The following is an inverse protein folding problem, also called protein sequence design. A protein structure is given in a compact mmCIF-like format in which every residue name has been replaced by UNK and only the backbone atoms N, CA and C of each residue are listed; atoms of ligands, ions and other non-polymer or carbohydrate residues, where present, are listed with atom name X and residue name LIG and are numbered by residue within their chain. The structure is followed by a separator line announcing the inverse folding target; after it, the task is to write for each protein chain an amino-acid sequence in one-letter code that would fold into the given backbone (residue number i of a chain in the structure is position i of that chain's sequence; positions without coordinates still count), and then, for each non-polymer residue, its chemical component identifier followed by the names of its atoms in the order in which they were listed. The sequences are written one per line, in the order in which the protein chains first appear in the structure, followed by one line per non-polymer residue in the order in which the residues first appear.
data_IF_843792234984
#
_entry.id   IF_843792234984
#
_cell.length_a   1.000
_cell.length_b   1.000
_cell.length_c   1.000
_cell.angle_alpha   90.00
_cell.angle_beta   90.00
_cell.angle_gamma   90.00
#
_symmetry.space_group_name_H-M   'P 1'
#
loop_
_entity.id
_entity.type
_entity.pdbx_description
1 polymer ?
#
# COMPACT_ATOMS: atom_id res chain seq x y z
N UNK A 1 10.71 5.39 -14.60
CA UNK A 1 10.19 6.21 -13.53
C UNK A 1 9.60 6.05 -12.16
N UNK A 2 9.14 4.81 -11.97
CA UNK A 2 8.59 4.39 -10.77
C UNK A 2 9.38 4.80 -9.55
N UNK A 3 10.79 4.35 -9.06
CA UNK A 3 11.64 4.49 -8.62
C UNK A 3 12.06 6.30 -8.39
N UNK A 4 12.65 6.59 -9.53
CA UNK A 4 13.54 7.94 -9.30
C UNK A 4 12.54 8.96 -9.87
N UNK A 5 11.41 9.24 -10.39
CA UNK A 5 10.28 10.00 -11.25
C UNK A 5 10.26 10.98 -10.49
N UNK A 6 9.91 11.53 -8.74
CA UNK A 6 9.83 12.96 -8.17
C UNK A 6 10.79 13.29 -8.24
N UNK A 7 9.85 14.82 -8.40
CA UNK A 7 11.32 16.16 -8.02
C UNK A 7 11.79 16.06 -6.34
N UNK A 8 12.88 16.08 -6.19
CA UNK A 8 13.53 16.22 -4.75
C UNK A 8 13.49 14.56 -4.38
N UNK A 9 14.41 14.68 -2.90
CA UNK A 9 14.31 13.73 -1.80
C UNK A 9 13.49 12.86 -1.51
N UNK A 10 12.40 12.19 -2.25
CA UNK A 10 11.22 11.83 -2.16
C UNK A 10 11.08 10.27 -2.68
N UNK A 11 11.86 9.64 -1.83
CA UNK A 11 11.72 8.05 -1.79
C UNK A 11 10.29 7.43 -1.26
N UNK A 12 9.98 6.35 -2.39
CA UNK A 12 9.05 5.37 -2.16
C UNK A 12 8.87 4.02 -2.12
N UNK A 13 8.62 3.35 -1.47
CA UNK A 13 8.40 1.87 -1.86
C UNK A 13 7.60 1.56 -2.65
N UNK A 14 8.03 0.67 -3.89
CA UNK A 14 7.87 0.09 -5.18
C UNK A 14 7.67 -1.29 -5.25
N UNK A 15 5.93 -2.03 -5.41
CA UNK A 15 5.94 -3.34 -5.29
C UNK A 15 5.71 -3.57 -6.99
N UNK A 16 6.30 -4.70 -7.67
CA UNK A 16 5.88 -5.00 -9.08
C UNK A 16 4.92 -6.44 -8.85
N UNK A 17 3.85 -6.36 -9.49
CA UNK A 17 3.46 -7.29 -10.11
C UNK A 17 3.92 -8.21 -11.02
N UNK A 18 3.63 -9.64 -10.99
CA UNK A 18 4.40 -10.14 -12.26
C UNK A 18 3.60 -10.91 -13.20
N UNK A 19 1.90 -11.16 -12.56
CA UNK A 19 0.88 -11.93 -12.85
C UNK A 19 -0.30 -11.36 -12.54
N UNK A 20 -1.39 -11.54 -13.55
CA UNK A 20 -2.52 -11.68 -13.21
C UNK A 20 -2.87 -11.45 -11.13
N UNK A 21 -2.65 -12.72 -11.07
CA UNK A 21 -3.17 -13.33 -9.64
C UNK A 21 -1.91 -13.18 -8.93
N UNK A 22 -1.06 -12.40 -9.21
CA UNK A 22 0.39 -12.65 -8.04
C UNK A 22 -0.06 -10.89 -7.88
N UNK A 23 -0.60 -10.23 -8.82
CA UNK A 23 -1.57 -9.28 -8.54
C UNK A 23 -2.24 -8.74 -7.48
N UNK A 24 -2.97 -9.67 -6.76
CA UNK A 24 -3.56 -10.30 -5.57
C UNK A 24 -2.80 -9.64 -4.48
N UNK A 25 -1.79 -10.52 -4.46
CA UNK A 25 -0.90 -10.48 -3.11
C UNK A 25 0.25 -9.35 -3.02
N UNK A 26 0.53 -8.78 -4.28
CA UNK A 26 1.54 -7.87 -4.71
C UNK A 26 0.17 -6.31 -3.64
N UNK A 27 -1.18 -6.48 -4.04
CA UNK A 27 -1.88 -5.42 -3.78
C UNK A 27 -2.23 -5.53 -2.02
N UNK A 28 -2.18 -6.41 -1.23
CA UNK A 28 -2.24 -7.02 0.19
C UNK A 28 -0.93 -5.75 0.73
N UNK A 29 -0.08 -6.58 -0.34
CA UNK A 29 1.55 -6.17 0.66
C UNK A 29 1.77 -4.85 0.79
N UNK A 30 1.69 -4.18 -1.05
CA UNK A 30 1.42 -2.52 -0.83
C UNK A 30 0.86 -2.25 0.10
N UNK A 31 -0.75 -2.45 0.45
CA UNK A 31 -1.62 -1.79 1.56
C UNK A 31 -0.58 -2.16 3.46
N UNK A 32 -0.23 -3.33 3.38
CA UNK A 32 0.46 -3.64 4.51
C UNK A 32 1.52 -2.52 4.83
N UNK A 33 2.49 -2.11 3.74
CA UNK A 33 3.49 -1.43 4.09
C UNK A 33 3.25 -0.01 4.12
N UNK A 34 2.53 0.36 3.37
CA UNK A 34 1.99 1.82 3.45
C UNK A 34 0.99 2.35 4.74
N UNK A 35 0.48 1.27 5.32
CA UNK A 35 0.36 1.17 6.69
C UNK A 35 0.97 1.44 7.89
N UNK A 36 1.94 0.24 7.65
CA UNK A 36 2.85 -0.05 8.44
C UNK A 36 3.74 0.82 8.98
N UNK A 37 4.06 1.45 8.11
CA UNK A 37 5.39 2.77 7.60
C UNK A 37 4.68 4.29 7.67
N UNK A 38 3.46 4.23 7.29
CA UNK A 38 2.95 5.47 7.08
C UNK A 38 2.93 6.36 5.52
N UNK A 39 4.05 5.25 5.17
CA UNK A 39 4.59 6.19 3.78
C UNK A 39 3.42 5.86 2.29
N UNK A 40 3.65 6.83 1.35
CA UNK A 40 3.28 6.29 0.00
C UNK A 40 3.33 5.03 -0.34
N UNK A 41 3.02 4.30 -1.11
CA UNK A 41 3.40 3.02 -1.68
C UNK A 41 2.89 2.96 -3.18
N UNK A 42 3.98 2.70 -4.30
CA UNK A 42 3.32 2.64 -5.67
C UNK A 42 3.53 0.92 -6.06
N UNK A 43 2.03 0.39 -6.23
CA UNK A 43 1.69 -0.67 -6.83
C UNK A 43 2.03 -0.70 -8.60
N UNK A 44 3.03 -1.12 -9.18
CA UNK A 44 3.60 -1.39 -10.14
C UNK A 44 2.83 -2.35 -10.87
N UNK A 45 1.94 -2.01 -12.02
CA UNK A 45 1.63 -3.15 -12.92
C UNK A 45 1.65 -2.67 -14.56
N UNK A 46 1.13 -3.48 -15.73
CA UNK A 46 0.95 -2.93 -16.52
C UNK A 46 -0.37 -3.39 -17.27
N UNK A 47 -0.62 -2.93 -18.86
CA UNK A 47 -1.98 -3.16 -19.36
C UNK A 47 -2.28 -4.70 -20.02
N UNK A 48 -0.87 -5.05 -19.92
CA UNK A 48 -1.19 -6.69 -19.88
C UNK A 48 -1.90 -7.30 -18.96
N UNK A 49 -1.03 -7.21 -17.80
CA UNK A 49 -1.11 -7.71 -16.30
C UNK A 49 -2.64 -7.64 -15.61
N UNK A 50 -3.19 -6.09 -15.98
CA UNK A 50 -4.18 -5.70 -15.46
C UNK A 50 -5.69 -6.02 -16.80
N UNK A 51 -5.03 -6.04 -17.92
CA UNK A 51 -6.52 -7.26 -18.57
C UNK A 51 -6.21 -8.68 -19.09
N UNK A 52 -5.34 -9.41 -18.57
CA UNK A 52 -5.09 -10.93 -18.88
C UNK A 52 -5.81 -11.28 -17.64
N UNK A 53 -5.60 -12.96 -17.90
CA UNK A 53 -6.29 -13.68 -16.11
C UNK A 53 -5.40 -14.92 -16.92
N UNK A 54 -5.54 -15.33 -15.18
CA UNK A 54 -4.70 -17.09 -15.24
C UNK A 54 -5.19 -17.55 -14.52
N UNK A 55 -5.81 -18.81 -14.45
CA UNK A 55 -5.83 -19.66 -13.61
C UNK A 55 -5.46 -19.50 -11.79
N UNK A 56 -6.00 -19.43 -11.21
CA UNK A 56 -5.48 -19.16 -9.88
C UNK A 56 -6.75 -19.43 -8.45
N UNK A 57 -6.43 -19.80 -7.64
CA UNK A 57 -7.03 -20.30 -6.17
C UNK A 57 -7.67 -19.12 -5.68
N UNK A 58 -8.40 -18.37 -5.86
CA UNK A 58 -8.89 -17.26 -5.10
C UNK A 58 -8.77 -17.55 -3.76
N UNK A 59 -7.49 -16.77 -2.73
CA UNK A 59 -7.33 -17.01 -0.80
C UNK A 59 -8.93 -16.72 -0.56
N UNK A 60 -8.83 -17.57 0.36
CA UNK A 60 -9.85 -16.94 1.70
C UNK A 60 -9.17 -15.64 2.23
N UNK A 61 -10.06 -14.68 2.16
CA UNK A 61 -9.98 -13.50 2.91
C UNK A 61 -9.72 -13.52 4.13
N UNK A 62 -10.33 -14.53 5.37
CA UNK A 62 -10.34 -14.91 6.12
C UNK A 62 -8.82 -15.40 6.87
N UNK A 63 -7.71 -15.93 6.13
CA UNK A 63 -6.68 -16.94 6.29
C UNK A 63 -5.62 -15.12 6.47
N UNK A 64 -5.68 -14.01 5.78
CA UNK A 64 -4.69 -13.03 5.65
C UNK A 64 -4.17 -12.71 7.76
N UNK A 65 -3.31 -12.59 7.38
CA UNK A 65 -2.75 -11.63 8.53
C UNK A 65 -3.77 -10.37 8.45
N UNK A 66 -4.20 -10.12 9.58
CA UNK A 66 -4.72 -8.85 10.00
C UNK A 66 -3.33 -7.91 10.09
N UNK A 67 -3.58 -6.50 9.49
CA UNK A 67 -2.24 -5.49 10.13
C UNK A 67 -3.88 -4.59 10.28
N UNK A 68 -3.43 -4.22 12.00
CA UNK A 68 -3.98 -3.63 12.78
C UNK A 68 -3.85 -2.28 12.74
N UNK A 69 -4.70 -1.09 12.46
CA UNK A 69 -4.24 0.34 12.44
C UNK A 69 -5.03 0.86 13.75
N UNK A 70 -4.23 1.88 13.61
CA UNK A 70 -4.32 3.35 15.34
C UNK A 70 -4.81 4.12 14.84
N UNK A 71 -6.50 4.55 14.64
CA UNK A 71 -6.47 5.45 14.13
C UNK A 71 -6.69 6.89 15.45
N UNK A 72 -6.65 8.03 15.29
CA UNK A 72 -6.78 9.12 15.92
C UNK A 72 -8.20 9.64 16.49
N UNK A 73 -8.34 9.10 17.58
CA UNK A 73 -9.70 9.11 17.91
C UNK A 73 -9.75 10.67 18.88
N UNK A 74 -8.64 11.41 18.98
CA UNK A 74 -8.87 12.17 20.41
C UNK A 74 -7.64 13.68 19.24
N UNK A 75 -7.71 14.87 19.45
CA UNK A 75 -6.67 15.52 19.13
C UNK A 75 -5.48 15.53 19.86
N UNK A 76 -4.29 15.42 18.98
CA UNK A 76 -3.06 15.41 19.33
C UNK A 76 -2.69 16.65 19.86
N UNK A 77 -3.16 17.56 20.07
CA UNK A 77 -2.90 19.47 20.58
C UNK A 77 -3.60 20.21 21.75
N UNK A 78 -3.35 20.01 22.23
CA UNK A 78 -4.16 20.99 23.22
C UNK A 78 -4.99 22.10 22.75
N UNK A 79 -4.57 22.98 22.04
CA UNK A 79 -5.48 23.54 20.88
C UNK A 79 -6.59 23.09 20.06
N UNK A 80 -6.84 21.91 20.42
CA UNK A 80 -7.81 21.05 19.59
C UNK A 80 -7.91 20.98 18.14
N UNK A 81 -6.60 21.65 17.44
CA UNK A 81 -6.83 21.10 15.88
C UNK A 81 -5.81 19.96 15.84
N UNK A 82 -6.33 18.82 14.77
CA UNK A 82 -5.09 17.84 14.79
C UNK A 82 -3.59 18.46 14.28
N UNK A 83 -2.89 17.71 13.98
CA UNK A 83 -1.49 17.77 14.12
C UNK A 83 -1.20 16.53 13.29
N UNK A 84 -0.99 16.69 11.68
CA UNK A 84 -0.98 14.99 10.95
C UNK A 84 0.43 14.27 11.37
N UNK A 85 1.59 14.97 11.17
CA UNK A 85 2.58 14.75 11.47
C UNK A 85 3.07 14.33 12.89
N UNK A 86 2.64 14.69 13.64
CA UNK A 86 3.11 14.45 15.10
C UNK A 86 3.09 12.83 15.48
N UNK A 87 3.94 12.45 15.57
CA UNK A 87 4.37 10.80 15.96
C UNK A 87 3.82 10.63 17.61
#
# INVERSE_FOLDING_TARGET
QAVYGRNGDASLPVVAARSPGDAFECAIEACRIAVQFMTPVMLLTDGYIGNASEPWKVPDPASFEPFPVSFLEKNNNPGGNVLPFKR
#
